data_IF_819143242755
#
_entry.id   IF_819143242755
#
_cell.length_a   1.000
_cell.length_b   1.000
_cell.length_c   1.000
_cell.angle_alpha   90.00
_cell.angle_beta   90.00
_cell.angle_gamma   90.00
#
_symmetry.space_group_name_H-M   'P 1'
#
loop_
_entity.id
_entity.type
_entity.pdbx_description
1 polymer ?
#
# COMPACT_ATOMS: atom_id res chain seq x y z
N UNK A 1 -0.16 28.30 4.80
CA UNK A 1 0.70 29.35 4.28
C UNK A 1 2.33 28.79 5.30
N UNK A 2 2.30 28.82 7.00
CA UNK A 2 3.27 28.76 7.40
C UNK A 2 3.73 27.54 7.43
N UNK A 3 2.98 26.12 7.93
CA UNK A 3 3.44 25.02 7.77
C UNK A 3 4.15 24.22 7.04
N UNK A 4 4.36 24.98 5.76
CA UNK A 4 4.64 24.27 4.37
C UNK A 4 6.02 24.92 4.10
N UNK A 5 6.11 26.23 4.71
CA UNK A 5 7.51 26.76 4.80
C UNK A 5 8.54 25.99 5.94
N UNK A 6 7.95 25.88 6.94
CA UNK A 6 8.75 24.90 8.17
C UNK A 6 8.99 23.71 7.48
N UNK A 7 8.35 22.82 6.78
CA UNK A 7 8.63 21.27 6.40
C UNK A 7 9.67 21.76 5.01
N UNK A 8 9.28 22.93 4.24
CA UNK A 8 10.95 22.80 3.46
C UNK A 8 11.94 22.67 3.82
N UNK A 9 12.18 23.74 5.43
CA UNK A 9 13.44 24.46 5.85
C UNK A 9 13.66 22.90 6.41
N UNK A 10 12.97 22.16 7.05
CA UNK A 10 13.12 20.66 7.85
C UNK A 10 14.15 19.92 6.81
N UNK A 11 13.63 19.34 5.71
CA UNK A 11 13.57 19.08 4.47
C UNK A 11 14.29 18.79 4.01
N UNK A 12 15.44 20.44 3.70
CA UNK A 12 16.64 20.75 3.32
C UNK A 12 17.28 20.96 4.33
N UNK A 13 17.70 20.49 5.63
CA UNK A 13 17.67 20.62 6.68
C UNK A 13 18.70 18.80 6.91
N UNK A 14 17.63 18.46 6.65
CA UNK A 14 18.09 16.51 6.93
C UNK A 14 18.63 16.20 5.69
N UNK A 15 17.97 16.61 4.43
CA UNK A 15 19.02 16.01 3.24
C UNK A 15 20.63 16.35 3.33
N UNK A 16 20.44 18.27 3.63
CA UNK A 16 21.78 18.13 4.02
C UNK A 16 22.94 17.66 4.80
N UNK A 17 22.12 17.47 6.10
CA UNK A 17 22.71 16.76 7.48
C UNK A 17 23.47 15.29 6.68
N UNK A 18 22.43 14.78 5.90
CA UNK A 18 22.97 13.51 5.42
C UNK A 18 24.72 13.55 4.57
N UNK A 19 24.30 14.34 3.55
CA UNK A 19 25.73 15.25 2.71
C UNK A 19 26.58 14.92 3.81
N UNK A 20 26.40 15.86 4.39
CA UNK A 20 27.16 16.32 5.79
C UNK A 20 27.97 15.63 6.76
N UNK A 21 26.86 14.75 6.76
CA UNK A 21 27.68 13.62 8.23
C UNK A 21 28.03 11.93 7.40
N UNK A 22 28.68 12.13 5.92
CA UNK A 22 29.09 11.22 5.26
C UNK A 22 28.09 9.76 5.33
N UNK A 23 26.48 10.01 5.50
CA UNK A 23 25.96 8.14 5.86
C UNK A 23 25.52 7.80 4.38
N UNK A 24 25.20 6.88 4.81
CA UNK A 24 24.55 5.87 3.18
C UNK A 24 23.32 6.21 3.59
N UNK A 25 22.60 6.54 2.43
CA UNK A 25 21.11 6.85 2.70
C UNK A 25 20.52 5.34 3.06
N UNK A 26 20.77 4.07 3.05
CA UNK A 26 20.35 3.17 3.54
C UNK A 26 20.23 3.52 5.07
N UNK A 27 21.39 4.05 6.02
CA UNK A 27 22.09 4.17 7.17
C UNK A 27 20.80 5.09 7.56
N UNK A 28 20.94 6.30 7.26
CA UNK A 28 19.34 7.14 7.23
C UNK A 28 18.44 7.01 6.92
N UNK A 29 17.70 5.91 6.40
CA UNK A 29 16.68 5.39 6.01
C UNK A 29 16.36 3.93 7.68
N UNK A 30 17.53 3.82 8.13
CA UNK A 30 16.96 3.37 9.18
C UNK A 30 17.17 4.00 10.37
N UNK A 31 17.77 4.59 10.82
CA UNK A 31 17.45 5.79 11.42
C UNK A 31 15.65 6.70 11.44
N UNK A 32 15.37 7.15 10.81
CA UNK A 32 14.48 7.24 10.53
C UNK A 32 13.06 6.36 10.89
N UNK A 33 13.32 5.10 10.14
CA UNK A 33 12.51 4.09 10.57
C UNK A 33 12.48 3.93 12.16
N UNK A 34 13.31 4.28 12.63
CA UNK A 34 13.80 3.67 14.05
C UNK A 34 12.89 4.87 14.98
N UNK A 35 13.70 5.85 14.71
CA UNK A 35 12.50 6.98 14.84
C UNK A 35 11.19 7.23 14.91
N UNK A 36 10.53 7.02 13.91
CA UNK A 36 9.74 6.83 12.97
C UNK A 36 8.00 5.57 14.19
N UNK A 37 9.16 4.69 14.61
CA UNK A 37 8.69 3.23 15.33
C UNK A 37 8.87 3.97 16.84
N UNK A 38 9.93 4.76 17.24
CA UNK A 38 9.75 5.03 18.63
C UNK A 38 8.93 6.43 19.29
N UNK A 39 8.80 7.42 18.01
CA UNK A 39 7.96 8.12 18.27
C UNK A 39 6.42 8.00 17.91
N UNK A 40 6.15 7.05 17.08
CA UNK A 40 4.66 6.55 16.41
C UNK A 40 4.66 8.04 15.74
N UNK A 41 5.28 8.86 14.84
CA UNK A 41 5.10 9.91 14.44
C UNK A 41 6.00 10.10 13.32
N UNK A 42 5.28 10.01 11.76
CA UNK A 42 5.64 9.99 10.43
C UNK A 42 6.88 11.25 10.14
N UNK A 43 7.92 11.02 9.71
CA UNK A 43 8.93 11.76 9.13
C UNK A 43 8.44 12.73 8.33
N UNK A 44 8.49 14.15 7.76
CA UNK A 44 7.72 14.88 6.76
C UNK A 44 8.95 14.87 5.49
N UNK A 45 8.92 13.53 5.28
CA UNK A 45 9.81 13.55 3.78
C UNK A 45 8.82 13.71 2.40
N UNK A 46 9.11 14.25 1.51
CA UNK A 46 8.72 14.42 0.23
C UNK A 46 7.95 13.40 -0.05
N UNK A 47 7.97 12.08 0.04
CA UNK A 47 7.26 11.04 -0.39
C UNK A 47 6.14 10.52 0.67
N UNK A 48 6.53 11.24 1.98
CA UNK A 48 5.32 11.40 2.69
C UNK A 48 4.67 12.44 2.71
N UNK A 49 5.08 13.37 2.47
CA UNK A 49 3.92 14.88 2.56
C UNK A 49 3.17 14.87 0.87
N UNK A 50 3.92 14.12 -0.20
CA UNK A 50 3.10 14.29 -1.38
C UNK A 50 2.71 13.11 -1.82
N UNK A 51 2.63 12.43 -1.00
CA UNK A 51 2.20 10.99 -1.36
C UNK A 51 3.03 10.34 -2.57
N UNK A 52 4.39 9.76 -2.48
CA UNK A 52 4.97 9.61 -3.04
C UNK A 52 5.82 8.59 -3.07
N UNK A 53 5.91 7.44 -3.81
CA UNK A 53 6.53 6.31 -3.77
C UNK A 53 6.41 5.22 -2.46
N UNK A 54 7.89 4.26 -2.06
CA UNK A 54 7.81 2.93 -1.30
C UNK A 54 7.09 3.23 0.07
N UNK A 55 7.00 4.38 0.41
CA UNK A 55 6.77 4.88 1.84
C UNK A 55 4.89 5.11 2.49
N UNK A 56 4.74 5.29 1.10
CA UNK A 56 2.99 5.43 1.14
C UNK A 56 2.53 4.10 0.06
N UNK A 57 1.49 3.11 0.91
CA UNK A 57 1.25 1.55 0.04
C UNK A 57 0.21 2.59 -0.47
N UNK A 58 0.27 3.38 -1.80
CA UNK A 58 -1.15 3.62 -2.51
C UNK A 58 -2.13 2.58 -2.78
N UNK A 59 -1.50 1.48 -3.06
CA UNK A 59 -2.17 -0.22 -3.70
C UNK A 59 -3.25 -0.07 -1.93
N UNK A 60 -3.13 -0.21 -0.96
CA UNK A 60 -3.35 -0.59 0.41
C UNK A 60 -4.51 0.55 0.47
N UNK A 61 -4.25 1.67 0.34
CA UNK A 61 -5.43 2.86 0.43
C UNK A 61 -6.84 2.51 -0.54
N UNK A 62 -5.74 2.39 -2.02
CA UNK A 62 -7.01 1.81 -3.22
C UNK A 62 -8.05 0.80 -2.30
N UNK A 63 -7.31 -0.05 -1.70
CA UNK A 63 -8.15 -1.40 -1.57
C UNK A 63 -8.83 -1.53 -0.52
N UNK A 64 -8.65 -0.27 0.11
CA UNK A 64 -9.58 -0.09 1.13
C UNK A 64 -10.88 0.52 1.00
N UNK A 65 -10.73 1.74 0.02
CA UNK A 65 -12.09 2.82 -0.39
C UNK A 65 -12.92 1.69 -0.79
N UNK A 66 -12.14 0.64 -2.31
CA UNK A 66 -12.86 -0.18 -2.95
C UNK A 66 -13.57 -1.58 -2.02
N UNK A 67 -12.70 -1.73 -1.09
CA UNK A 67 -13.45 -2.45 -0.10
C UNK A 67 -14.25 -2.87 0.86
N UNK A 68 -13.76 -1.70 1.65
CA UNK A 68 -14.54 -1.52 2.70
C UNK A 68 -15.23 -0.26 2.89
N UNK A 69 -14.95 0.90 1.82
CA UNK A 69 -15.80 2.19 2.21
C UNK A 69 -17.09 1.23 1.15
N UNK A 70 -16.61 0.35 0.17
CA UNK A 70 -17.49 0.46 -1.16
C UNK A 70 -17.54 1.42 -2.35
N UNK A 71 -16.79 2.02 -2.31
CA UNK A 71 -16.57 3.33 -3.80
C UNK A 71 -16.86 2.07 -4.67
N UNK A 72 -16.84 3.56 -6.04
CA UNK A 72 -16.79 2.64 -7.07
C UNK A 72 -15.65 2.85 -7.42
N UNK A 73 -15.25 2.07 -9.24
CA UNK A 73 -13.82 2.44 -9.65
C UNK A 73 -13.94 4.03 -10.19
N UNK A 74 -15.14 4.88 -10.97
CA UNK A 74 -14.73 6.27 -11.24
C UNK A 74 -14.60 7.17 -9.38
N UNK A 75 -14.98 7.07 -8.84
CA UNK A 75 -15.35 7.54 -7.07
C UNK A 75 -13.27 7.22 -6.97
N UNK A 76 -12.73 6.35 -6.55
CA UNK A 76 -11.84 6.12 -6.28
C UNK A 76 -10.50 6.41 -7.28
N UNK A 77 -10.77 6.98 -8.81
CA UNK A 77 -9.89 7.10 -9.26
C UNK A 77 -9.90 8.72 -9.12
N UNK A 78 -11.29 9.43 -8.67
CA UNK A 78 -11.11 10.70 -8.55
C UNK A 78 -10.69 11.18 -7.44
N UNK A 79 -10.87 10.35 -6.25
CA UNK A 79 -10.62 10.33 -5.19
C UNK A 79 -8.70 10.31 -5.02
N UNK A 80 -8.29 9.33 -5.53
CA UNK A 80 -6.74 8.91 -5.21
C UNK A 80 -6.08 9.36 -6.67
N UNK A 81 -6.45 10.18 -7.59
CA UNK A 81 -5.84 10.59 -8.85
C UNK A 81 -5.23 9.41 -9.69
N UNK A 82 -5.07 8.41 -9.32
CA UNK A 82 -4.93 6.91 -10.53
C UNK A 82 -5.37 6.75 -11.29
N UNK A 83 -4.88 5.87 -11.96
CA UNK A 83 -5.63 5.68 -13.93
C UNK A 83 -6.22 4.47 -13.17
N UNK A 84 -7.16 4.56 -13.89
CA UNK A 84 -8.61 3.03 -13.79
C UNK A 84 -8.07 1.75 -14.27
N UNK A 85 -7.21 1.83 -14.97
CA UNK A 85 -6.37 0.43 -15.29
C UNK A 85 -5.34 0.26 -13.91
N UNK A 86 -4.87 1.15 -13.26
CA UNK A 86 -3.97 0.66 -12.05
C UNK A 86 -4.79 0.32 -10.82
N UNK A 87 -5.42 1.00 -10.94
CA UNK A 87 -7.06 0.77 -10.03
C UNK A 87 -7.49 -0.48 -9.80
N UNK A 88 -7.78 -0.75 -11.37
CA UNK A 88 -8.49 -2.29 -12.03
C UNK A 88 -7.33 -3.58 -11.24
N UNK A 89 -6.25 -3.05 -12.11
CA UNK A 89 -4.66 -3.86 -11.15
C UNK A 89 -4.65 -4.06 -9.82
N UNK A 90 -4.98 -3.32 -8.93
CA UNK A 90 -4.80 -3.37 -7.35
C UNK A 90 -6.33 -4.56 -6.78
N UNK A 91 -7.11 -4.11 -7.82
CA UNK A 91 -8.13 -5.13 -7.18
C UNK A 91 -7.92 -6.17 -7.68
N UNK A 92 -7.43 -6.99 -9.10
CA UNK A 92 -7.11 -8.04 -9.38
C UNK A 92 -6.39 -8.84 -8.50
N UNK A 93 -4.96 -7.91 -8.10
CA UNK A 93 -3.95 -8.43 -7.69
C UNK A 93 -5.01 -8.73 -5.59
N UNK A 94 -5.47 -8.03 -5.62
CA UNK A 94 -6.12 -8.67 -4.07
C UNK A 94 -7.03 -9.32 -4.12
N UNK A 95 -7.45 -9.56 -5.29
CA UNK A 95 -8.89 -10.88 -5.68
C UNK A 95 -8.14 -12.45 -5.52
N UNK A 96 -6.52 -12.09 -6.26
CA UNK A 96 -5.89 -13.41 -6.58
C UNK A 96 -5.48 -13.77 -5.41
N UNK A 97 -4.99 -12.54 -4.11
CA UNK A 97 -4.24 -12.93 -3.33
C UNK A 97 -5.21 -13.78 -1.57
N UNK A 98 -7.38 -13.14 -2.12
CA UNK A 98 -7.79 -13.74 -1.24
C UNK A 98 -7.92 -15.56 -2.02
N UNK A 99 -8.11 -15.54 -3.23
CA UNK A 99 -8.33 -16.55 -3.65
C UNK A 99 -7.29 -17.67 -3.39
N UNK A 100 -5.97 -17.63 -3.35
CA UNK A 100 -4.45 -17.95 -2.98
C UNK A 100 -5.37 -18.29 -1.03
N UNK A 101 -5.40 -17.73 -0.35
CA UNK A 101 -5.51 -17.77 1.10
C UNK A 101 -7.18 -18.36 1.06
N UNK A 102 -7.83 -18.12 0.35
CA UNK A 102 -9.47 -19.40 1.05
C UNK A 102 -8.76 -20.97 0.26
N UNK A 103 -7.74 -21.10 -0.28
CA UNK A 103 -7.49 -22.43 -1.03
C UNK A 103 -6.21 -22.96 0.21
N UNK A 104 -6.03 -21.99 1.11
CA UNK A 104 -5.46 -22.15 2.40
C UNK A 104 -3.96 -22.53 2.23
N UNK A 105 -3.69 -21.69 1.02
CA UNK A 105 -1.64 -21.35 0.79
C UNK A 105 -1.29 -20.28 1.69
N UNK A 106 -0.22 -20.56 1.93
CA UNK A 106 0.65 -19.42 3.07
C UNK A 106 1.03 -18.26 2.71
N UNK A 107 0.69 -16.80 3.42
CA UNK A 107 1.46 -16.14 2.64
C UNK A 107 2.42 -15.39 1.69
N UNK A 108 3.84 -16.90 2.01
CA UNK A 108 4.36 -16.69 1.71
C UNK A 108 4.79 -17.82 0.12
N UNK A 109 3.48 -18.63 0.14
CA UNK A 109 3.47 -19.24 -1.16
C UNK A 109 2.45 -18.52 -1.96
N UNK A 110 1.50 -17.67 -1.51
CA UNK A 110 0.51 -16.55 -1.87
C UNK A 110 1.19 -15.71 -2.61
N UNK A 111 2.33 -14.97 -1.90
CA UNK A 111 3.21 -14.38 -2.40
C UNK A 111 3.90 -14.07 -4.00
N UNK A 112 4.18 -16.08 -3.63
CA UNK A 112 4.64 -16.47 -4.82
C UNK A 112 4.11 -16.99 -6.55
N UNK A 113 3.13 -17.00 -6.10
CA UNK A 113 2.27 -17.24 -6.71
C UNK A 113 1.39 -16.40 -7.72
N UNK A 114 1.11 -15.14 -6.83
CA UNK A 114 0.65 -13.99 -7.41
C UNK A 114 1.45 -12.84 -7.98
N UNK A 115 2.73 -12.86 -7.60
CA UNK A 115 4.38 -12.69 -8.27
C UNK A 115 3.66 -11.19 -7.40
N UNK A 116 3.72 -10.72 -6.37
CA UNK A 116 3.43 -10.11 -4.77
C UNK A 116 4.56 -10.14 -4.06
N UNK A 117 5.09 -8.36 -3.65
CA UNK A 117 6.12 -8.84 -2.37
C UNK A 117 4.56 -9.43 -0.93
N UNK A 118 5.48 -10.40 -0.19
CA UNK A 118 5.07 -10.71 1.16
C UNK A 118 4.58 -10.02 1.88
N UNK A 119 5.06 -9.14 1.78
CA UNK A 119 4.61 -7.32 2.76
C UNK A 119 3.51 -6.92 2.22
N UNK A 120 3.36 -6.92 1.08
CA UNK A 120 1.44 -6.52 0.17
C UNK A 120 0.63 -7.96 0.75
N UNK A 121 0.96 -9.02 0.48
CA UNK A 121 0.11 -9.79 1.08
C UNK A 121 -0.53 -9.69 2.53
N UNK A 122 0.64 -9.85 3.60
CA UNK A 122 0.62 -9.28 4.95
C UNK A 122 -0.18 -8.14 5.24
N UNK A 123 0.02 -6.83 4.55
CA UNK A 123 -1.11 -5.55 4.27
C UNK A 123 -2.19 -5.73 4.26
N UNK A 124 -2.58 -6.75 3.00
CA UNK A 124 -3.97 -6.71 2.98
C UNK A 124 -4.38 -7.92 3.79
N UNK A 125 -4.16 -9.09 4.35
CA UNK A 125 -4.40 -9.96 5.87
C UNK A 125 -4.53 -8.86 6.91
N UNK A 126 -3.78 -7.59 6.96
CA UNK A 126 -4.12 -7.15 8.42
C UNK A 126 -5.27 -6.42 8.19
N UNK A 127 -5.51 -5.80 6.69
CA UNK A 127 -6.87 -5.06 6.12
C UNK A 127 -8.12 -5.91 6.91
N UNK A 128 -8.17 -7.21 6.35
CA UNK A 128 -9.44 -7.98 6.07
C UNK A 128 -9.55 -8.39 7.57
N UNK A 129 -8.08 -8.26 8.78
CA UNK A 129 -8.49 -8.70 9.89
C UNK A 129 -8.71 -7.52 10.69
N UNK A 130 -8.31 -6.24 10.26
CA UNK A 130 -8.41 -4.98 10.92
C UNK A 130 -10.52 -4.46 11.15
N UNK A 131 -10.42 -4.91 9.38
CA UNK A 131 -12.30 -4.34 9.26
C UNK A 131 -13.36 -5.72 9.55
N UNK A 132 -12.49 -6.83 10.13
CA UNK A 132 -13.95 -8.20 10.28
C UNK A 132 -14.46 -8.57 8.93
N UNK A 133 -13.69 -8.22 7.60
CA UNK A 133 -14.33 -8.61 6.40
C UNK A 133 -14.33 -10.04 6.49
N UNK A 134 -15.40 -10.70 6.03
CA UNK A 134 -16.14 -11.86 5.41
C UNK A 134 -15.31 -12.40 4.32
N UNK A 135 -14.24 -13.36 3.96
CA UNK A 135 -13.79 -13.63 3.03
C UNK A 135 -15.20 -14.34 2.01
N UNK A 136 -15.75 -14.53 2.42
CA UNK A 136 -17.05 -15.52 2.01
C UNK A 136 -17.74 -14.75 1.00
N UNK A 137 -18.30 -13.93 1.90
CA UNK A 137 -19.27 -12.42 1.82
C UNK A 137 -18.29 -11.73 0.11
N UNK A 138 -17.06 -11.67 0.11
CA UNK A 138 -16.44 -10.77 -1.19
C UNK A 138 -15.93 -12.01 -1.80
N UNK A 139 -15.79 -13.32 -1.41
CA UNK A 139 -16.34 -14.54 -2.89
C UNK A 139 -17.62 -14.74 -3.36
N UNK A 140 -18.34 -13.75 -3.23
CA UNK A 140 -20.07 -14.08 -3.72
C UNK A 140 -20.07 -15.09 -4.86
N UNK A 141 -20.67 -16.34 -4.00
CA UNK A 141 -21.29 -17.31 -5.01
C UNK A 141 -20.45 -17.44 -6.65
N UNK A 142 -19.22 -17.42 -6.74
CA UNK A 142 -18.65 -17.21 -7.99
C UNK A 142 -18.24 -18.69 -8.12
N UNK A 143 -18.04 -19.59 -7.80
CA UNK A 143 -17.97 -21.02 -8.14
C UNK A 143 -17.38 -21.03 -9.82
N UNK A 144 -17.39 -20.20 -10.35
CA UNK A 144 -16.82 -19.82 -11.89
C UNK A 144 -16.44 -17.90 -11.92
N UNK A 145 -15.17 -17.95 -11.16
CA UNK A 145 -14.21 -17.15 -11.76
C UNK A 145 -13.36 -17.52 -13.02
N UNK A 146 -13.91 -17.37 -14.22
CA UNK A 146 -13.34 -17.90 -15.19
C UNK A 146 -11.87 -17.00 -15.05
N UNK A 147 -11.04 -17.83 -14.93
CA UNK A 147 -9.48 -17.03 -15.15
C UNK A 147 -8.94 -16.81 -16.52
N UNK A 148 -9.77 -17.35 -17.66
CA UNK A 148 -9.32 -17.30 -19.20
C UNK A 148 -10.12 -15.84 -19.22
N UNK A 149 -11.03 -15.56 -18.89
CA UNK A 149 -11.71 -13.87 -19.47
C UNK A 149 -10.60 -12.89 -18.97
N UNK A 150 -9.45 -13.07 -18.47
CA UNK A 150 -8.37 -12.40 -17.93
C UNK A 150 -7.40 -11.77 -18.98
N UNK A 151 -7.27 -10.76 -19.67
CA UNK A 151 -6.00 -10.50 -20.82
C UNK A 151 -4.81 -10.11 -19.82
N UNK A 152 -3.75 -11.00 -20.67
CA UNK A 152 -2.49 -11.37 -20.40
C UNK A 152 -1.98 -10.15 -20.32
#
# INVERSE_FOLDING_TARGET
MRKRILARIWLEIMMNKATMMRLSPATISGYVREWEKRTNSIVPRRGTIHDMGRSVTHKRQICYKMIVEGNSVEETVRETNHSPEAITRYIKDYKRILACLHRGLTPKETAFVVKVSEKLVYEYLNLIQENQIDIKEQMGNDDVVNFDNIPF
#
